data_IF_172225097966
#
_entry.id   IF_172225097966
#
_cell.length_a   1.000
_cell.length_b   1.000
_cell.length_c   1.000
_cell.angle_alpha   90.00
_cell.angle_beta   90.00
_cell.angle_gamma   90.00
#
_symmetry.space_group_name_H-M   'P 1'
#
loop_
_entity.id
_entity.type
_entity.pdbx_description
1 polymer ?
#
# COMPACT_ATOMS: atom_id res chain seq x y z
N UNK A 1 4.20 6.59 -19.97
CA UNK A 1 3.24 5.64 -19.17
C UNK A 1 3.11 5.68 -17.55
N UNK A 2 2.57 6.21 -16.93
CA UNK A 2 2.52 6.04 -15.31
C UNK A 2 3.09 4.22 -15.23
N UNK A 3 4.48 3.97 -14.72
CA UNK A 3 4.45 2.70 -14.35
C UNK A 3 4.15 2.71 -12.89
N UNK A 4 3.20 1.37 -12.82
CA UNK A 4 2.81 1.31 -11.56
C UNK A 4 4.09 0.45 -10.76
N UNK A 5 4.47 0.92 -9.54
CA UNK A 5 5.32 0.79 -8.85
C UNK A 5 5.28 -0.76 -7.69
N UNK A 6 4.23 -0.78 -7.32
CA UNK A 6 3.32 -2.01 -6.78
C UNK A 6 2.37 -2.96 -7.81
N UNK A 7 2.55 -4.05 -7.35
CA UNK A 7 1.69 -5.26 -8.23
C UNK A 7 -0.03 -5.66 -7.24
N UNK A 8 -0.26 -6.08 -8.38
CA UNK A 8 -1.56 -6.53 -7.55
C UNK A 8 -1.30 -7.96 -6.62
N UNK A 9 -1.51 -8.42 -5.20
CA UNK A 9 -1.18 -9.38 -4.87
C UNK A 9 0.36 -8.86 -4.07
N UNK A 10 0.81 -7.89 -4.17
CA UNK A 10 1.90 -7.45 -3.57
C UNK A 10 1.89 -6.66 -2.04
N UNK A 11 2.92 -7.24 -1.26
CA UNK A 11 3.17 -7.01 0.12
C UNK A 11 3.48 -5.53 0.36
N UNK A 12 2.66 -4.72 0.92
CA UNK A 12 3.11 -3.38 0.53
C UNK A 12 3.25 -2.88 2.59
N UNK A 13 3.64 -2.20 3.18
CA UNK A 13 3.14 -0.94 4.39
C UNK A 13 2.77 0.42 3.97
N UNK A 14 2.01 0.76 5.02
CA UNK A 14 1.46 2.38 4.69
C UNK A 14 2.63 2.77 5.63
N UNK A 15 3.49 3.87 5.04
CA UNK A 15 4.22 4.92 5.79
C UNK A 15 3.39 6.00 5.91
N UNK A 16 2.95 6.29 7.30
CA UNK A 16 1.86 7.37 7.35
C UNK A 16 2.55 8.63 7.74
N UNK A 17 2.51 9.76 6.49
CA UNK A 17 2.83 11.08 6.86
C UNK A 17 2.69 12.08 7.70
N UNK A 18 1.32 11.33 7.96
CA UNK A 18 0.81 12.65 9.27
C UNK A 18 -0.38 11.48 10.30
N UNK A 19 -0.14 11.59 11.49
CA UNK A 19 -0.74 12.06 12.96
C UNK A 19 -0.78 10.18 12.72
N UNK A 20 -0.49 9.77 13.88
CA UNK A 20 -0.61 9.03 15.46
C UNK A 20 -1.63 8.15 15.19
N UNK A 21 -2.51 7.48 14.46
CA UNK A 21 -3.08 6.35 14.48
C UNK A 21 -2.92 5.17 13.23
N UNK A 22 -1.58 5.38 12.97
CA UNK A 22 -0.89 3.74 12.40
C UNK A 22 -0.04 3.47 13.22
N UNK A 23 -0.85 2.74 14.52
CA UNK A 23 -0.31 1.99 15.75
C UNK A 23 -0.19 0.64 15.63
N UNK A 24 -0.65 0.47 14.18
CA UNK A 24 -0.05 -0.89 13.50
C UNK A 24 0.25 -0.72 11.98
N UNK A 25 1.75 -1.07 11.97
CA UNK A 25 2.25 -1.77 10.57
C UNK A 25 2.18 -3.14 9.98
N UNK A 26 0.29 -2.63 9.73
CA UNK A 26 0.32 -3.94 9.42
C UNK A 26 0.40 -3.88 7.65
N UNK A 27 0.92 -5.07 7.31
CA UNK A 27 1.25 -5.65 6.05
C UNK A 27 -0.21 -5.65 5.48
N UNK A 28 -0.10 -4.57 4.51
CA UNK A 28 -1.53 -4.87 3.30
C UNK A 28 -1.01 -5.06 2.45
N UNK A 29 -2.00 -5.93 1.93
CA UNK A 29 -2.25 -6.16 0.25
C UNK A 29 -2.87 -5.70 -1.00
N UNK A 30 -1.84 -5.60 -1.76
CA UNK A 30 -2.22 -4.78 -3.53
C UNK A 30 -3.49 -5.47 -3.67
N UNK A 31 -4.88 -5.24 -3.87
CA UNK A 31 -5.99 -5.59 -4.12
C UNK A 31 -6.13 -5.21 -5.50
N UNK A 32 -6.51 -3.98 -5.98
CA UNK A 32 -6.11 -3.09 -6.99
C UNK A 32 -5.35 -2.01 -7.65
N UNK A 33 -4.91 -1.84 -8.62
CA UNK A 33 -4.53 -0.62 -9.23
C UNK A 33 -5.17 0.21 -9.58
N UNK A 34 -5.93 0.89 -8.88
CA UNK A 34 -6.54 2.01 -9.48
C UNK A 34 -6.08 2.99 -10.81
N UNK A 35 -7.04 3.60 -11.75
CA UNK A 35 -6.60 4.43 -12.60
C UNK A 35 -6.14 5.66 -11.77
N UNK A 36 -4.72 6.54 -12.08
CA UNK A 36 -4.19 7.57 -12.13
C UNK A 36 -5.04 8.76 -11.94
N UNK A 37 -4.71 9.69 -10.08
CA UNK A 37 -5.78 9.97 -10.49
C UNK A 37 -4.48 11.89 -10.83
N UNK A 38 -4.66 12.63 -11.75
CA UNK A 38 -3.60 13.25 -12.35
C UNK A 38 -2.26 12.57 -12.56
N UNK A 39 -1.10 12.87 -11.19
CA UNK A 39 0.19 12.58 -11.39
C UNK A 39 0.41 11.40 -10.18
N UNK A 40 -0.60 11.53 -9.46
CA UNK A 40 -0.72 10.00 -8.66
C UNK A 40 -1.16 8.43 -8.84
N UNK A 41 -0.51 7.59 -8.70
CA UNK A 41 -0.81 5.98 -8.57
C UNK A 41 -1.49 5.96 -7.65
N UNK A 42 -2.77 5.22 -7.74
CA UNK A 42 -3.53 4.94 -6.52
C UNK A 42 -3.97 3.11 -6.60
N UNK A 43 -3.56 2.46 -5.34
CA UNK A 43 -3.81 1.28 -4.79
C UNK A 43 -4.81 1.20 -3.73
N UNK A 44 -5.15 -0.09 -3.89
CA UNK A 44 -6.46 -0.32 -3.17
C UNK A 44 -5.64 -1.46 -2.96
N UNK A 45 -5.98 -1.27 -1.24
CA UNK A 45 -5.25 -2.54 -0.21
C UNK A 45 -5.86 -2.61 1.24
N UNK A 46 -5.47 -3.51 0.92
CA UNK A 46 -6.60 -4.66 2.52
C UNK A 46 -5.56 -5.07 3.04
N UNK A 47 -5.35 -5.18 4.29
CA UNK A 47 -4.86 -6.04 5.75
C UNK A 47 -6.17 -7.01 6.30
N UNK A 48 -5.54 -8.14 6.45
CA UNK A 48 -6.37 -9.08 7.81
C UNK A 48 -6.81 -8.28 8.93
N UNK A 49 -6.20 -7.28 9.12
CA UNK A 49 -6.75 -6.51 10.77
C UNK A 49 -8.30 -5.23 10.70
N UNK A 50 -8.32 -4.62 9.04
CA UNK A 50 -8.88 -4.09 8.55
C UNK A 50 -10.30 -4.64 8.01
N UNK A 51 -11.49 -4.47 8.49
CA UNK A 51 -12.64 -4.95 7.66
C UNK A 51 -12.72 -4.59 6.17
N UNK A 52 -12.22 -3.01 6.12
CA UNK A 52 -12.52 -2.40 4.68
C UNK A 52 -11.24 -2.42 4.15
N UNK A 53 -11.16 -1.68 3.20
CA UNK A 53 -10.38 -1.70 1.71
C UNK A 53 -10.14 -0.39 1.65
N UNK A 54 -8.74 -0.24 2.17
CA UNK A 54 -8.43 1.48 1.86
C UNK A 54 -7.34 1.44 0.78
N UNK A 55 -8.05 2.98 -0.02
CA UNK A 55 -6.88 3.54 -1.38
C UNK A 55 -5.93 4.73 -0.69
N UNK A 56 -5.10 4.30 -1.40
CA UNK A 56 -3.54 4.76 -0.59
C UNK A 56 -2.91 5.43 -2.09
N UNK A 57 -2.03 6.23 -1.83
CA UNK A 57 -1.09 6.54 -2.77
C UNK A 57 0.21 5.53 -3.31
N UNK A 58 0.95 6.11 -4.25
CA UNK A 58 2.18 5.53 -4.75
C UNK A 58 2.81 5.79 -3.56
N UNK A 59 3.43 7.11 -3.28
CA UNK A 59 4.13 7.78 -1.94
C UNK A 59 3.23 7.56 -1.10
N UNK A 60 2.54 6.96 -0.58
CA UNK A 60 2.34 6.26 0.93
C UNK A 60 2.72 4.90 1.24
N UNK A 61 2.92 4.36 -0.11
CA UNK A 61 3.18 2.60 0.11
C UNK A 61 4.83 2.47 0.10
N UNK A 62 4.96 2.03 1.21
CA UNK A 62 6.93 1.35 1.09
C UNK A 62 6.80 -0.13 0.99
N UNK A 63 7.95 -0.43 0.02
CA UNK A 63 7.62 -1.76 0.16
C UNK A 63 8.12 -2.91 1.46
N UNK A 64 7.17 -3.76 1.85
CA UNK A 64 7.62 -4.73 2.80
C UNK A 64 9.08 -5.36 1.83
N UNK A 65 9.91 -5.14 2.49
CA UNK A 65 11.20 -6.18 3.05
C UNK A 65 11.20 -7.30 3.59
N UNK A 66 10.35 -8.30 2.95
CA UNK A 66 10.54 -9.76 3.06
C UNK A 66 11.81 -10.12 3.66
N UNK A 67 12.24 -9.43 4.96
CA UNK A 67 13.12 -10.30 5.48
C UNK A 67 13.68 -11.56 5.03
N UNK A 68 14.20 -12.45 4.35
CA UNK A 68 14.57 -13.05 3.83
C UNK A 68 15.06 -14.02 5.05
N UNK A 69 14.65 -14.65 5.78
CA UNK A 69 15.21 -15.85 7.04
C UNK A 69 16.38 -16.44 6.63
N UNK A 70 17.28 -16.26 6.29
CA UNK A 70 18.11 -17.14 5.89
C UNK A 70 18.81 -18.24 7.18
#
# INVERSE_FOLDING_TARGET
>A
MPVHLFSVGERVSLESIMRRTADRADVFVVKTQMPHLGEELQYRVKTEGEPYDRVVTEGQLTRVAIAAAV
#
